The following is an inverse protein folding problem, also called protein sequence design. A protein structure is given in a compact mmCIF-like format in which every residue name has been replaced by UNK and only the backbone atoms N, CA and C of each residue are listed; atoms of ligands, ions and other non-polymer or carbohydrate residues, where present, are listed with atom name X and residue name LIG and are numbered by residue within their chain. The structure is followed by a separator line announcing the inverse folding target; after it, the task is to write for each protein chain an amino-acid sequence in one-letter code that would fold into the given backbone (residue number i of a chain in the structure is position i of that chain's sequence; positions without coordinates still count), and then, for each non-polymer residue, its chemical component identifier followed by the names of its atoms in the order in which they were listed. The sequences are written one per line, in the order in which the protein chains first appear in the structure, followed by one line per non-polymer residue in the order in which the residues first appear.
data_IF_159481684912
#
_entry.id   IF_159481684912
#
_cell.length_a   1.000
_cell.length_b   1.000
_cell.length_c   1.000
_cell.angle_alpha   90.00
_cell.angle_beta   90.00
_cell.angle_gamma   90.00
#
_symmetry.space_group_name_H-M   'P 1'
#
loop_
_entity.id
_entity.type
_entity.pdbx_description
1 polymer ?
#
# COMPACT_ATOMS: atom_id res chain seq x y z
N UNK A 1 -24.36 32.11 15.71
CA UNK A 1 -23.22 31.24 15.68
C UNK A 1 -22.64 31.25 14.82
N UNK A 2 -21.08 31.26 14.74
CA UNK A 2 -20.31 31.25 13.70
C UNK A 2 -19.52 29.68 14.26
N UNK A 3 -19.65 29.02 12.66
CA UNK A 3 -18.88 27.77 12.96
C UNK A 3 -17.45 27.64 13.00
N UNK A 4 -16.97 27.89 13.81
CA UNK A 4 -15.26 27.51 13.58
C UNK A 4 -14.86 26.09 12.54
N UNK A 5 -14.48 26.36 11.59
CA UNK A 5 -14.17 25.13 10.63
C UNK A 5 -12.59 25.10 11.78
N UNK A 6 -12.19 23.64 12.35
CA UNK A 6 -10.84 23.74 12.87
C UNK A 6 -10.34 23.08 11.29
N UNK A 7 -9.60 23.89 11.22
CA UNK A 7 -8.18 23.05 10.06
C UNK A 7 -7.31 22.13 10.46
N UNK A 8 -7.75 20.92 9.63
CA UNK A 8 -6.61 19.69 9.67
C UNK A 8 -5.40 20.07 10.34
N UNK A 9 -5.13 19.28 11.20
CA UNK A 9 -3.29 19.14 11.67
C UNK A 9 -2.38 19.01 10.22
N UNK A 10 -1.99 20.40 9.41
CA UNK A 10 -0.89 19.90 8.24
C UNK A 10 0.26 18.87 8.97
N UNK A 11 0.49 18.37 9.93
CA UNK A 11 1.34 17.41 9.65
C UNK A 11 0.69 16.26 9.59
N UNK A 12 -0.31 15.79 10.21
CA UNK A 12 -1.20 14.65 10.36
C UNK A 12 -1.91 14.94 8.63
N UNK A 13 -2.52 15.33 7.55
CA UNK A 13 -2.01 15.96 6.75
C UNK A 13 -0.90 15.15 5.81
N UNK A 14 0.33 15.92 5.97
CA UNK A 14 1.14 15.17 5.56
C UNK A 14 1.50 13.42 5.89
N UNK A 15 1.66 13.37 6.68
CA UNK A 15 1.31 11.62 7.55
C UNK A 15 0.40 10.67 6.60
N UNK A 16 -0.83 11.61 6.37
CA UNK A 16 -1.98 10.31 5.89
C UNK A 16 -1.65 10.33 3.95
N UNK A 17 -1.00 11.56 3.33
CA UNK A 17 -1.05 11.67 2.10
C UNK A 17 0.52 10.57 1.63
N UNK A 18 1.44 10.91 3.03
CA UNK A 18 2.79 9.78 2.35
C UNK A 18 1.81 8.52 2.97
N UNK A 19 1.19 7.79 3.78
CA UNK A 19 0.46 6.85 4.18
C UNK A 19 -0.27 5.99 2.48
N UNK A 20 -0.61 7.35 1.99
CA UNK A 20 -1.90 7.01 1.08
C UNK A 20 -0.85 6.62 -0.47
N UNK A 21 0.37 7.38 -0.33
CA UNK A 21 1.06 7.06 -1.42
C UNK A 21 1.94 5.59 -1.59
N UNK A 22 2.32 5.32 0.04
CA UNK A 22 2.94 4.15 0.06
C UNK A 22 1.91 2.97 -0.51
N UNK A 23 0.49 3.19 0.28
CA UNK A 23 -0.45 1.91 -0.31
C UNK A 23 -0.93 1.74 -1.26
N UNK A 24 -0.93 3.00 -2.24
CA UNK A 24 -0.91 2.90 -3.68
C UNK A 24 0.59 2.33 -4.37
N UNK A 25 1.38 2.46 -3.71
CA UNK A 25 2.82 2.16 -4.37
C UNK A 25 2.99 0.05 -4.13
N UNK A 26 2.72 -0.19 -3.11
CA UNK A 26 1.91 -1.45 -3.16
C UNK A 26 0.97 -1.94 -3.57
N UNK A 27 0.04 -1.28 -3.46
CA UNK A 27 -1.22 -1.78 -5.19
C UNK A 27 -0.21 -2.15 -5.78
N UNK A 28 0.13 -1.27 -6.64
CA UNK A 28 0.99 -1.48 -7.78
C UNK A 28 1.89 -2.42 -7.83
N UNK A 29 2.89 -2.77 -7.06
CA UNK A 29 3.66 -4.00 -6.91
C UNK A 29 2.91 -4.84 -6.97
N UNK A 30 2.25 -4.97 -6.34
CA UNK A 30 0.64 -6.26 -6.10
C UNK A 30 0.49 -6.61 -7.46
N UNK A 31 0.31 -5.85 -8.31
CA UNK A 31 -0.42 -5.77 -9.50
C UNK A 31 0.42 -6.31 -10.58
N UNK A 32 1.78 -5.54 -10.63
CA UNK A 32 3.31 -5.84 -11.21
C UNK A 32 3.17 -7.72 -10.70
N UNK A 33 3.55 -7.96 -9.89
CA UNK A 33 3.84 -9.20 -9.55
C UNK A 33 3.37 -10.32 -9.86
N UNK A 34 1.64 -9.89 -9.86
CA UNK A 34 0.76 -10.51 -10.34
C UNK A 34 0.96 -11.30 -12.07
N UNK A 35 0.86 -10.15 -12.50
CA UNK A 35 0.89 -9.49 -14.19
C UNK A 35 2.31 -10.64 -14.66
N UNK A 36 3.61 -9.93 -13.70
CA UNK A 36 4.44 -11.16 -14.14
C UNK A 36 4.51 -12.67 -13.77
N UNK A 37 3.55 -13.02 -12.96
CA UNK A 37 3.52 -14.34 -12.51
C UNK A 37 2.79 -15.30 -13.57
N UNK A 38 1.79 -14.29 -14.36
CA UNK A 38 0.44 -14.96 -15.21
C UNK A 38 1.67 -15.21 -16.51
N UNK A 39 2.68 -14.08 -16.93
CA UNK A 39 3.20 -14.02 -17.74
C UNK A 39 4.44 -15.04 -18.28
N UNK A 40 4.98 -15.38 -16.70
CA UNK A 40 5.90 -16.07 -17.00
C UNK A 40 5.83 -17.68 -17.11
N UNK A 41 6.72 -18.52 -17.85
CA UNK A 41 7.15 -20.01 -17.94
C UNK A 41 7.74 -20.42 -17.23
N UNK A 42 7.86 -19.94 -16.03
CA UNK A 42 8.92 -20.55 -14.85
C UNK A 42 8.52 -20.85 -13.87
N UNK A 43 8.77 -21.98 -13.10
CA UNK A 43 7.99 -22.13 -12.23
C UNK A 43 8.39 -22.26 -10.85
N UNK A 44 9.63 -21.46 -11.22
CA UNK A 44 10.50 -20.95 -9.57
C UNK A 44 9.94 -19.47 -10.07
N UNK A 45 10.39 -18.81 -10.73
CA UNK A 45 9.98 -17.35 -10.64
C UNK A 45 8.66 -17.34 -10.41
N UNK A 46 7.44 -18.03 -11.10
CA UNK A 46 6.24 -18.18 -10.29
C UNK A 46 6.12 -17.96 -8.89
N UNK A 47 6.97 -18.88 -8.46
CA UNK A 47 6.56 -19.44 -6.65
C UNK A 47 7.24 -18.66 -6.15
N UNK A 48 8.23 -17.83 -6.63
CA UNK A 48 8.81 -16.54 -5.79
C UNK A 48 8.12 -14.94 -5.80
N UNK A 49 7.34 -14.99 -6.89
CA UNK A 49 6.31 -14.24 -7.40
C UNK A 49 4.81 -14.22 -5.89
N UNK A 50 4.74 -15.40 -6.11
CA UNK A 50 3.95 -16.01 -5.06
C UNK A 50 4.14 -15.89 -3.99
N UNK A 51 4.87 -15.65 -3.23
CA UNK A 51 6.09 -15.26 -2.06
C UNK A 51 6.09 -13.84 -1.82
N UNK A 52 6.27 -13.09 -2.91
CA UNK A 52 6.67 -11.66 -2.93
C UNK A 52 5.45 -10.92 -2.86
N UNK A 53 3.84 -11.46 -3.46
CA UNK A 53 2.82 -10.78 -3.28
C UNK A 53 2.26 -11.57 -1.77
N UNK A 54 2.76 -12.17 -1.31
CA UNK A 54 2.34 -12.31 0.26
C UNK A 54 2.48 -11.78 1.48
N UNK A 55 4.45 -11.13 0.97
CA UNK A 55 5.04 -9.79 1.40
C UNK A 55 4.43 -8.37 1.35
N UNK A 56 4.29 -8.56 -0.29
CA UNK A 56 2.91 -6.94 -0.12
C UNK A 56 1.42 -6.70 0.59
N UNK A 57 1.15 -7.91 0.47
CA UNK A 57 -0.14 -7.99 1.15
C UNK A 57 0.01 -7.88 2.62
N UNK A 58 1.07 -8.68 2.95
CA UNK A 58 0.99 -8.26 4.83
C UNK A 58 1.96 -7.03 5.05
N UNK A 59 2.56 -5.64 3.75
CA UNK A 59 2.89 -4.82 4.29
C UNK A 59 1.57 -3.99 4.09
N UNK A 60 0.68 -4.02 3.07
CA UNK A 60 -0.58 -3.40 2.70
C UNK A 60 -1.49 -3.45 4.42
N UNK A 61 -2.03 -4.69 4.64
CA UNK A 61 -2.01 -5.10 6.32
C UNK A 61 -1.49 -3.84 7.55
N UNK A 62 -0.08 -4.08 7.17
CA UNK A 62 0.13 -2.88 8.22
C UNK A 62 -0.11 -1.42 8.71
N UNK A 63 0.54 -1.30 6.82
CA UNK A 63 -0.40 0.08 6.59
C UNK A 63 -1.81 0.50 7.48
N UNK A 64 -2.28 -0.59 6.61
CA UNK A 64 -3.87 -0.14 7.13
C UNK A 64 -4.55 -0.12 9.00
N UNK A 65 -3.42 -0.46 9.29
CA UNK A 65 -3.89 -0.89 11.05
C UNK A 65 -2.74 0.22 11.69
N UNK A 66 -2.08 1.84 10.77
CA UNK A 66 -1.18 2.50 11.25
C UNK A 66 -2.48 3.85 11.66
N UNK A 67 -2.30 3.97 12.81
CA UNK A 67 -3.66 4.84 13.35
C UNK A 67 -2.92 5.98 13.24
N UNK A 68 -3.66 6.92 12.27
CA UNK A 68 -3.61 8.14 11.86
C UNK A 68 -3.80 9.04 13.50
N UNK A 69 -2.42 9.02 14.05
CA UNK A 69 -2.52 9.25 15.80
C UNK A 69 -1.44 10.85 15.33
#
# INVERSE_FOLDING_TARGET
MTPIVQMPDPERQRHLAAMAEVANALGVARCSAQLAGMETEDFVVRELLLTVIQHIDRAAEVIQRFPSR
#
